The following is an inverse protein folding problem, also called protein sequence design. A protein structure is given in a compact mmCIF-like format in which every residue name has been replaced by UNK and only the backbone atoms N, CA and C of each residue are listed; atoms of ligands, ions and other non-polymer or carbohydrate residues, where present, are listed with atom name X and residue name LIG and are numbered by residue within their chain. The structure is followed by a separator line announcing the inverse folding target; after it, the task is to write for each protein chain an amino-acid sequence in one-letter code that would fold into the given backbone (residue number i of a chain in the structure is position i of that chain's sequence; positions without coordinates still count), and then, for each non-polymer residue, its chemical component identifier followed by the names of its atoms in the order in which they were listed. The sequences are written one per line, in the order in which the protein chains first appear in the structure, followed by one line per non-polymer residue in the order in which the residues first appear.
data_IF_491753967525
#
_entry.id   IF_491753967525
#
_cell.length_a   1.000
_cell.length_b   1.000
_cell.length_c   1.000
_cell.angle_alpha   90.00
_cell.angle_beta   90.00
_cell.angle_gamma   90.00
#
_symmetry.space_group_name_H-M   'P 1'
#
loop_
_entity.id
_entity.type
_entity.pdbx_description
1 polymer ?
#
# COMPACT_ATOMS: atom_id res chain seq x y z
N UNK A 1 -11.56 -7.21 -3.01
CA UNK A 1 -11.07 -5.99 -2.10
C UNK A 1 -11.67 -4.60 -2.87
N UNK A 2 -12.21 -4.20 -2.33
CA UNK A 2 -12.83 -2.38 -2.72
C UNK A 2 -11.75 -1.71 -2.90
N UNK A 3 -11.58 -0.73 -3.35
CA UNK A 3 -10.53 0.41 -3.23
C UNK A 3 -10.41 0.99 -1.71
N UNK A 4 -11.86 1.30 -1.46
CA UNK A 4 -12.01 1.32 0.11
C UNK A 4 -11.14 0.89 1.36
N UNK A 5 -11.10 -0.38 1.08
CA UNK A 5 -10.30 -0.80 2.60
C UNK A 5 -8.76 -1.39 1.64
N UNK A 6 -8.46 -0.77 0.92
CA UNK A 6 -6.87 -0.77 0.25
C UNK A 6 -6.61 0.79 0.73
N UNK A 7 -7.53 1.78 0.50
CA UNK A 7 -7.41 3.30 1.28
C UNK A 7 -7.47 3.27 2.85
N UNK A 8 -8.63 2.41 3.15
CA UNK A 8 -7.89 2.44 4.77
C UNK A 8 -7.09 1.61 5.12
N UNK A 9 -6.26 0.78 4.48
CA UNK A 9 -4.87 0.36 5.31
C UNK A 9 -4.04 1.02 4.86
N UNK A 10 -4.03 1.83 3.96
CA UNK A 10 -2.94 3.50 3.35
C UNK A 10 -3.06 4.45 4.61
N UNK A 11 -4.17 4.69 5.06
CA UNK A 11 -4.62 5.27 6.39
C UNK A 11 -3.75 4.79 7.56
N UNK A 12 -4.09 3.49 7.70
CA UNK A 12 -3.21 2.63 9.19
C UNK A 12 -1.87 2.60 9.01
N UNK A 13 -1.19 2.88 7.94
CA UNK A 13 -0.17 2.92 7.74
C UNK A 13 0.67 4.55 7.65
N UNK A 14 -0.05 5.26 7.31
CA UNK A 14 0.28 7.07 7.46
C UNK A 14 0.05 6.69 8.69
N UNK A 15 -0.81 6.66 9.70
CA UNK A 15 -1.13 7.22 11.40
C UNK A 15 0.40 6.34 11.83
N UNK A 16 0.40 4.78 11.79
CA UNK A 16 1.96 3.63 12.39
C UNK A 16 2.99 4.94 12.10
N UNK A 17 3.14 5.54 10.78
CA UNK A 17 4.12 6.46 10.41
C UNK A 17 4.65 7.33 11.50
N UNK A 18 3.39 8.15 11.24
CA UNK A 18 3.15 9.45 12.14
C UNK A 18 3.30 9.38 13.65
N UNK A 19 2.86 8.39 14.62
CA UNK A 19 2.93 7.55 16.07
C UNK A 19 4.34 7.51 15.75
N UNK A 20 5.05 6.67 14.97
CA UNK A 20 6.70 6.38 14.68
C UNK A 20 7.77 7.32 15.39
N UNK A 21 7.21 8.77 14.02
CA UNK A 21 7.88 9.72 13.91
C UNK A 21 7.78 10.56 15.19
N UNK A 22 6.69 10.72 16.01
CA UNK A 22 6.29 11.38 17.26
C UNK A 22 7.15 10.72 18.34
N UNK A 23 8.01 9.41 18.10
CA UNK A 23 8.88 8.35 18.57
C UNK A 23 8.35 7.82 20.01
N UNK A 24 7.13 7.41 19.61
CA UNK A 24 5.54 6.22 20.29
C UNK A 24 6.14 5.10 19.30
N UNK A 25 6.07 4.12 20.15
CA UNK A 25 6.14 2.27 19.77
C UNK A 25 4.68 1.96 19.62
N UNK A 26 4.30 1.67 17.78
CA UNK A 26 3.34 1.12 17.84
C UNK A 26 2.88 -0.17 17.32
N UNK A 27 1.77 -1.27 17.62
CA UNK A 27 1.76 -2.03 17.56
C UNK A 27 1.25 -2.38 16.19
N UNK A 28 1.66 -2.75 15.05
CA UNK A 28 0.81 -3.19 13.94
C UNK A 28 1.57 -4.49 13.74
N UNK A 29 -0.01 -5.12 13.24
CA UNK A 29 -0.15 -6.28 12.92
C UNK A 29 0.69 -7.20 14.03
N UNK A 30 -0.09 -7.13 15.13
CA UNK A 30 1.15 -8.03 16.11
C UNK A 30 2.44 -8.04 16.34
N UNK A 31 3.06 -6.44 15.57
CA UNK A 31 4.56 -6.73 16.43
C UNK A 31 4.43 -5.65 16.47
N UNK A 32 5.75 -5.09 17.59
CA UNK A 32 5.94 -3.77 17.29
C UNK A 32 7.00 -2.93 16.78
N UNK A 33 6.13 -1.94 16.05
CA UNK A 33 7.01 -0.71 15.00
C UNK A 33 7.49 0.04 15.63
N UNK A 34 8.91 0.59 15.61
CA UNK A 34 10.09 1.56 15.59
C UNK A 34 10.59 2.51 15.02
N UNK A 35 10.97 3.36 15.11
CA UNK A 35 11.65 4.38 14.29
C UNK A 35 12.67 3.49 13.24
N UNK A 36 13.11 2.59 13.86
CA UNK A 36 14.16 1.39 13.26
C UNK A 36 13.81 0.71 11.97
N UNK A 37 11.71 0.34 12.09
CA UNK A 37 11.15 -0.10 10.95
C UNK A 37 10.32 0.83 10.25
N UNK A 38 10.59 2.07 10.73
CA UNK A 38 10.25 3.22 9.62
C UNK A 38 10.18 2.64 7.86
N UNK A 39 11.33 2.47 7.98
CA UNK A 39 11.64 2.05 6.35
C UNK A 39 11.23 0.63 6.24
N UNK A 40 10.32 -0.80 6.52
CA UNK A 40 9.61 -0.98 6.48
C UNK A 40 7.86 -0.75 6.72
N UNK A 41 7.78 -0.20 7.36
CA UNK A 41 6.13 0.92 7.31
C UNK A 41 6.42 1.17 5.68
N UNK A 42 7.23 2.41 5.39
CA UNK A 42 7.11 3.15 3.76
C UNK A 42 6.93 2.08 3.14
N UNK A 43 8.03 1.18 3.01
CA UNK A 43 7.85 0.34 1.87
C UNK A 43 6.72 -0.34 1.80
N UNK A 44 5.83 -1.05 2.56
CA UNK A 44 4.13 -1.49 2.92
C UNK A 44 3.35 -0.37 2.05
N UNK A 45 3.93 0.34 2.55
CA UNK A 45 2.74 1.71 1.80
C UNK A 45 3.09 2.10 0.59
N UNK A 46 4.17 1.84 0.04
CA UNK A 46 4.51 1.87 -1.57
C UNK A 46 3.52 0.59 -2.02
N UNK A 47 3.83 -0.74 -1.55
CA UNK A 47 3.26 -1.82 -2.29
C UNK A 47 1.39 -1.68 -2.26
N UNK A 48 1.05 -1.08 -1.21
CA UNK A 48 -0.25 -0.69 -0.68
C UNK A 48 -0.99 0.22 -1.99
N UNK A 49 -0.25 1.45 -2.23
CA UNK A 49 0.08 2.17 -3.33
C UNK A 49 -0.37 1.40 -4.69
N UNK A 50 0.55 0.94 -5.01
CA UNK A 50 0.94 0.15 -5.99
C UNK A 50 -0.10 -0.77 -6.27
N UNK A 51 -0.83 -1.67 -5.40
CA UNK A 51 -1.69 -2.51 -5.68
C UNK A 51 -3.00 -1.67 -5.51
N UNK A 52 -3.18 -0.64 -5.05
CA UNK A 52 -4.15 0.33 -5.34
C UNK A 52 -4.09 0.84 -6.80
N UNK A 53 -3.31 1.12 -7.08
CA UNK A 53 -2.59 1.89 -8.92
C UNK A 53 -3.50 0.26 -9.47
N UNK A 54 -2.99 -0.61 -9.27
CA UNK A 54 -3.46 -1.80 -10.21
C UNK A 54 -5.05 -2.59 -10.39
N UNK A 55 -5.52 -2.18 -9.15
CA UNK A 55 -6.91 -2.28 -8.76
C UNK A 55 -7.60 -1.23 -9.50
N UNK A 56 -7.61 0.11 -9.24
CA UNK A 56 -7.93 1.20 -10.06
C UNK A 56 -7.75 1.51 -11.39
N UNK A 57 -6.88 1.05 -11.93
CA UNK A 57 -5.88 0.57 -13.15
C UNK A 57 -5.78 -0.51 -13.70
N UNK A 58 -7.02 -1.61 -13.53
CA UNK A 58 -6.41 -2.85 -14.51
C UNK A 58 -6.22 -2.32 -15.80
N UNK A 59 -5.00 -2.86 -15.64
CA UNK A 59 -4.27 -2.76 -17.40
C UNK A 59 -4.99 -2.76 -18.56
N UNK A 60 -6.09 -2.28 -19.13
CA UNK A 60 -6.94 -2.74 -20.49
C UNK A 60 -5.64 -3.56 -21.29
N UNK A 61 -5.49 -4.67 -21.20
CA UNK A 61 -4.83 -5.58 -22.07
C UNK A 61 -5.67 -4.96 -23.83
N UNK A 62 -4.79 -4.52 -24.71
CA UNK A 62 -5.67 -3.97 -25.70
C UNK A 62 -5.55 -5.23 -26.34
N UNK A 63 -6.41 -5.57 -26.93
CA UNK A 63 -6.94 -6.77 -27.47
C UNK A 63 -6.14 -6.68 -28.90
N UNK A 64 -4.94 -7.95 -28.68
CA UNK A 64 -4.49 -7.86 -29.82
C UNK A 64 -5.52 -8.48 -31.01
N UNK A 65 -5.59 -6.93 -32.16
CA UNK A 65 -6.25 -6.75 -33.10
C UNK A 65 -5.52 -8.08 -34.37
N UNK A 66 -6.08 -8.79 -34.33
CA UNK A 66 -5.35 -10.26 -35.31
C UNK A 66 -5.36 -9.53 -37.08
N UNK A 67 -3.73 -9.23 -37.65
CA UNK A 67 -3.75 -8.51 -39.32
C UNK A 67 -3.87 -9.97 -39.73
N UNK A 68 -4.60 -10.34 -40.83
CA UNK A 68 -5.20 -11.07 -41.53
C UNK A 68 -4.56 -10.49 -42.99
N UNK A 69 -3.39 -11.16 -43.29
CA UNK A 69 -2.61 -10.94 -44.58
C UNK A 69 -3.28 -12.38 -45.82
#
# INVERSE_FOLDING_TARGET
MKLSDIDSMIELYLQAERDVLAGKQVTFQGRTVTSENLNELRSGRREWEQRRASVANPARQPYAAARFT
#
